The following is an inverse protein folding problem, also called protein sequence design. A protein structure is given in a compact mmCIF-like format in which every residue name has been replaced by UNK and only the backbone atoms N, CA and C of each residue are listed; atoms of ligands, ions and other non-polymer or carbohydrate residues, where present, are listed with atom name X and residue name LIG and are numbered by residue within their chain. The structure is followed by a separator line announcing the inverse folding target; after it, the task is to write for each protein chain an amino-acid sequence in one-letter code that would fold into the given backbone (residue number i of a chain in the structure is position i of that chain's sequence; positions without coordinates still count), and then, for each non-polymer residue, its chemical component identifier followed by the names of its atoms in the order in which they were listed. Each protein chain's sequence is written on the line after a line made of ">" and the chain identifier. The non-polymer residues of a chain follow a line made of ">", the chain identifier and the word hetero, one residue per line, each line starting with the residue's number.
data_IF_778495381786
#
_entry.id   IF_778495381786
#
_cell.length_a   1.000
_cell.length_b   1.000
_cell.length_c   1.000
_cell.angle_alpha   90.00
_cell.angle_beta   90.00
_cell.angle_gamma   90.00
#
_symmetry.space_group_name_H-M   'P 1'
#
loop_
_entity.id
_entity.type
_entity.pdbx_description
1 polymer ?
#
# COMPACT_ATOMS: atom_id res chain seq x y z
N UNK A 1 -8.59 19.35 -7.41
CA UNK A 1 -8.08 18.00 -7.05
C UNK A 1 -8.88 17.63 -5.94
N UNK A 2 -9.19 15.90 -6.24
CA UNK A 2 -9.90 15.15 -5.48
C UNK A 2 -9.25 14.77 -4.19
N UNK A 3 -9.83 14.87 -3.16
CA UNK A 3 -9.51 14.78 -1.44
C UNK A 3 -9.31 13.10 -1.83
N UNK A 4 -8.30 13.01 -1.07
CA UNK A 4 -7.72 11.55 -0.76
C UNK A 4 -8.38 10.66 0.01
N UNK A 5 -8.86 9.95 -0.49
CA UNK A 5 -10.11 8.53 0.07
C UNK A 5 -9.46 8.62 1.60
N UNK A 6 -10.18 8.05 2.28
CA UNK A 6 -9.82 7.32 3.64
C UNK A 6 -9.31 5.73 3.36
N UNK A 7 -8.89 4.70 4.22
CA UNK A 7 -8.63 3.36 3.61
C UNK A 7 -9.85 2.57 4.57
N UNK A 8 -10.47 2.56 5.40
CA UNK A 8 -11.94 2.25 5.67
C UNK A 8 -12.39 1.92 4.59
N UNK A 9 -12.61 1.17 4.00
CA UNK A 9 -13.61 0.74 2.54
C UNK A 9 -14.40 -0.01 2.64
N UNK A 10 -15.61 0.24 4.13
CA UNK A 10 -16.15 -0.58 4.88
C UNK A 10 -17.21 -1.30 3.63
N UNK A 11 -17.57 -0.74 2.51
CA UNK A 11 -18.88 -1.18 2.26
C UNK A 11 -18.20 -2.32 0.52
N UNK A 12 -16.59 -2.64 0.88
CA UNK A 12 -16.46 -3.01 -0.39
C UNK A 12 -16.10 -4.62 0.25
N UNK A 13 -15.59 -4.68 1.47
CA UNK A 13 -15.20 -5.67 2.37
C UNK A 13 -15.79 -5.88 3.53
N UNK A 14 -16.25 -6.52 4.27
CA UNK A 14 -17.21 -6.65 5.17
C UNK A 14 -15.99 -7.35 6.09
N UNK A 15 -14.20 -6.87 6.18
CA UNK A 15 -13.43 -8.01 6.39
C UNK A 15 -12.55 -6.99 7.35
N UNK A 16 -12.06 -7.42 8.17
CA UNK A 16 -11.45 -7.05 9.62
C UNK A 16 -9.91 -6.69 9.29
N UNK A 17 -9.56 -5.40 10.29
CA UNK A 17 -9.80 -4.98 11.48
C UNK A 17 -10.91 -3.43 11.08
N UNK A 18 -11.49 -3.96 10.27
CA UNK A 18 -12.31 -2.85 9.65
C UNK A 18 -11.70 -1.17 9.76
N UNK A 19 -12.07 -0.38 10.48
CA UNK A 19 -11.06 0.93 10.84
C UNK A 19 -9.96 1.00 11.13
N UNK A 20 -9.54 0.02 12.36
CA UNK A 20 -8.06 0.50 12.56
C UNK A 20 -7.21 -0.94 12.36
N UNK A 21 -6.09 -0.52 11.55
CA UNK A 21 -4.93 -1.45 11.21
C UNK A 21 -3.69 -1.21 12.28
N UNK A 22 -2.88 -2.07 12.30
CA UNK A 22 -1.81 -1.65 13.21
C UNK A 22 -0.68 -2.13 11.58
N UNK A 23 0.42 -1.27 12.04
CA UNK A 23 1.08 -0.92 10.92
C UNK A 23 2.51 -1.78 11.46
N UNK A 24 3.32 -3.36 11.00
CA UNK A 24 4.78 -3.56 11.24
C UNK A 24 5.09 -3.16 10.12
N UNK A 25 6.74 -2.10 10.21
CA UNK A 25 8.06 -1.93 9.56
C UNK A 25 8.49 -2.81 9.89
N UNK A 26 9.22 -3.94 8.65
CA UNK A 26 10.44 -4.61 9.11
C UNK A 26 11.63 -4.41 8.43
N UNK A 27 12.82 -4.28 8.33
CA UNK A 27 13.95 -4.09 7.43
C UNK A 27 14.83 -5.34 7.15
N UNK A 28 13.93 -5.67 5.85
CA UNK A 28 14.79 -6.95 5.38
C UNK A 28 16.14 -7.14 5.20
N UNK A 29 16.64 -5.98 4.18
CA UNK A 29 17.92 -5.56 3.74
C UNK A 29 17.87 -4.24 3.90
N UNK A 30 18.90 -3.86 5.35
CA UNK A 30 19.33 -2.48 5.42
C UNK A 30 19.68 -1.66 4.44
N UNK A 31 19.03 -0.66 4.16
CA UNK A 31 19.16 0.44 3.41
C UNK A 31 18.36 -0.14 1.75
N UNK A 32 18.17 -0.95 1.78
CA UNK A 32 17.49 -1.83 0.56
C UNK A 32 16.35 -2.01 0.35
N UNK A 33 15.58 -3.17 1.31
CA UNK A 33 14.20 -3.75 1.17
C UNK A 33 13.69 -3.74 2.25
N UNK A 34 12.38 -3.26 2.85
CA UNK A 34 11.29 -3.18 3.81
C UNK A 34 10.35 -3.78 3.73
N UNK A 35 9.72 -4.30 4.47
CA UNK A 35 8.07 -4.46 4.09
C UNK A 35 7.07 -3.99 5.28
N UNK A 36 6.32 -3.80 4.64
CA UNK A 36 4.61 -3.42 5.62
C UNK A 36 3.89 -3.95 5.63
N UNK A 37 3.31 -4.67 6.94
CA UNK A 37 2.75 -5.64 7.24
C UNK A 37 1.65 -5.21 8.20
N UNK A 38 0.16 -6.02 7.86
CA UNK A 38 -0.94 -5.63 8.26
C UNK A 38 -1.97 -6.49 8.58
N UNK A 39 -2.41 -7.28 9.82
CA UNK A 39 -3.49 -7.66 9.79
C UNK A 39 -4.83 -7.61 8.80
N UNK A 40 -5.13 -9.02 8.43
CA UNK A 40 -6.58 -8.89 7.33
C UNK A 40 -7.01 -10.08 7.82
N UNK A 41 -8.64 -9.92 7.79
CA UNK A 41 -9.27 -11.31 8.03
C UNK A 41 -10.93 -11.56 8.10
N UNK A 42 -11.63 -12.32 7.92
CA UNK A 42 -12.88 -12.40 8.68
C UNK A 42 -12.75 -13.62 9.81
N UNK A 43 -13.81 -13.19 10.80
CA UNK A 43 -13.62 -13.47 11.88
C UNK A 43 -12.42 -14.40 12.62
N UNK A 44 -12.32 -15.50 12.92
CA UNK A 44 -11.32 -16.04 13.27
C UNK A 44 -10.37 -16.53 12.01
N UNK A 45 -10.43 -16.01 11.23
CA UNK A 45 -9.14 -16.26 9.74
C UNK A 45 -8.51 -15.19 10.08
N UNK A 46 -7.45 -14.91 10.74
CA UNK A 46 -6.41 -13.64 10.37
C UNK A 46 -5.08 -14.31 9.43
N UNK A 47 -4.80 -13.14 8.29
CA UNK A 47 -3.94 -13.77 7.86
C UNK A 47 -2.94 -12.42 7.88
N UNK A 48 -1.63 -12.27 7.62
CA UNK A 48 -1.08 -10.85 7.24
C UNK A 48 -0.85 -10.60 5.33
N UNK A 49 -1.14 -9.16 5.35
CA UNK A 49 -0.91 -8.75 4.61
C UNK A 49 -0.01 -7.86 3.87
N UNK A 50 1.28 -7.97 2.92
CA UNK A 50 2.38 -7.74 2.90
C UNK A 50 2.61 -6.39 2.19
N UNK A 51 2.95 -5.28 2.22
CA UNK A 51 3.76 -4.57 0.88
C UNK A 51 4.71 -4.31 1.20
N UNK A 52 5.85 -4.34 0.11
CA UNK A 52 7.04 -4.22 -0.07
C UNK A 52 8.05 -3.11 -0.41
N UNK A 53 8.86 -2.45 0.24
CA UNK A 53 9.52 -1.39 -0.26
C UNK A 53 10.56 -1.35 -0.76
N UNK A 54 11.19 -1.58 -1.92
CA UNK A 54 12.67 -1.43 -2.50
C UNK A 54 13.20 0.02 -2.52
N UNK A 55 14.41 0.38 -2.41
CA UNK A 55 15.58 1.41 -3.39
C UNK A 55 15.13 0.68 -4.04
N UNK A 56 15.48 2.05 -5.23
CA UNK A 56 15.71 2.21 -6.71
C UNK A 56 17.42 2.59 -6.44
N UNK A 57 18.09 2.49 -7.31
CA UNK A 57 19.17 2.40 -7.97
C UNK A 57 19.85 4.12 -8.39
N UNK A 58 18.87 4.75 -8.96
CA UNK A 58 18.99 5.80 -9.60
C UNK A 58 18.17 6.56 -8.37
N UNK A 59 17.68 6.44 -7.18
CA UNK A 59 17.25 7.29 -6.08
C UNK A 59 15.64 7.05 -5.87
N UNK A 60 15.14 7.21 -4.87
CA UNK A 60 13.73 7.42 -4.78
C UNK A 60 13.42 5.48 -4.11
N UNK A 61 11.99 5.34 -4.00
CA UNK A 61 11.38 4.24 -3.48
C UNK A 61 10.60 3.22 -4.76
N UNK A 62 10.44 1.97 -4.38
CA UNK A 62 9.61 1.06 -5.30
C UNK A 62 8.68 0.48 -4.02
N UNK A 63 6.91 0.73 -4.65
CA UNK A 63 5.92 0.00 -3.53
C UNK A 63 5.57 -1.08 -4.57
N UNK A 64 5.60 -2.38 -3.97
CA UNK A 64 4.85 -3.50 -4.66
C UNK A 64 3.66 -4.25 -3.32
N UNK A 65 2.42 -4.62 -3.62
CA UNK A 65 1.57 -4.66 -3.39
C UNK A 65 1.01 -3.77 -2.06
N UNK A 66 0.82 -2.48 -2.21
CA UNK A 66 0.40 -1.59 -1.06
C UNK A 66 -0.63 -2.05 -0.08
N UNK A 67 -0.17 -1.90 1.27
CA UNK A 67 -1.66 -2.45 2.29
C UNK A 67 -2.25 -1.11 2.59
N UNK A 68 -2.95 -1.34 3.66
CA UNK A 68 -3.74 -0.15 3.87
C UNK A 68 -3.31 1.37 4.21
N UNK A 69 -3.36 2.44 3.58
CA UNK A 69 -2.33 3.75 3.82
C UNK A 69 -2.83 4.09 5.48
N UNK A 70 -3.06 3.00 6.19
CA UNK A 70 -2.66 4.16 7.78
C UNK A 70 -1.67 4.79 7.90
N UNK A 71 -1.95 6.09 8.99
CA UNK A 71 -1.61 7.01 9.58
C UNK A 71 0.12 6.48 9.74
N UNK A 72 0.21 5.05 10.12
CA UNK A 72 0.90 4.48 10.76
C UNK A 72 2.54 4.39 9.31
N UNK A 73 1.38 3.22 8.57
CA UNK A 73 1.92 3.17 7.32
C UNK A 73 2.69 4.56 6.54
N UNK A 74 1.87 5.31 6.30
CA UNK A 74 2.32 6.67 5.86
C UNK A 74 3.50 7.35 6.73
N UNK A 75 3.49 6.91 7.29
CA UNK A 75 4.51 7.94 8.44
C UNK A 75 6.14 7.02 8.21
N UNK A 76 6.11 5.93 8.25
CA UNK A 76 7.28 4.81 7.43
C UNK A 76 8.00 5.55 6.47
N UNK A 77 6.81 5.15 5.35
CA UNK A 77 6.96 5.66 4.28
C UNK A 77 7.86 6.95 3.79
N UNK A 78 6.88 7.94 4.31
CA UNK A 78 7.75 9.47 4.49
C UNK A 78 8.92 9.36 5.35
N UNK A 79 9.15 8.50 6.17
CA UNK A 79 10.43 8.30 7.22
C UNK A 79 11.69 7.45 5.81
N UNK A 80 11.26 6.87 4.94
CA UNK A 80 11.92 6.54 3.91
C UNK A 80 12.29 6.92 2.76
N UNK A 81 11.16 7.89 2.66
CA UNK A 81 11.66 8.54 1.60
C UNK A 81 12.53 10.25 1.84
N UNK A 82 12.21 10.52 3.19
CA UNK A 82 13.43 11.53 3.74
C UNK A 82 14.93 10.95 3.30
N UNK A 83 15.12 10.09 3.44
CA UNK A 83 16.47 8.91 3.03
C UNK A 83 17.40 8.51 2.34
N UNK A 84 15.53 8.26 1.43
CA UNK A 84 16.28 7.40 -0.03
C UNK A 84 15.40 8.06 -1.39
N UNK A 85 14.87 9.15 -1.15
CA UNK A 85 14.19 9.94 -2.14
C UNK A 85 12.79 9.39 -2.23
N UNK A 86 11.85 10.03 -3.22
CA UNK A 86 10.48 9.97 -3.17
C UNK A 86 9.99 8.45 -3.79
N UNK A 87 8.99 7.89 -3.57
CA UNK A 87 8.12 7.09 -4.07
C UNK A 87 7.84 7.49 -5.28
N UNK A 88 8.45 7.02 -6.21
CA UNK A 88 8.47 7.02 -7.93
C UNK A 88 8.02 5.85 -8.78
N UNK A 89 7.48 4.48 -8.09
CA UNK A 89 6.62 3.44 -8.65
C UNK A 89 5.92 2.80 -7.56
N UNK A 90 4.53 2.52 -7.99
CA UNK A 90 4.19 1.72 -7.00
C UNK A 90 3.01 0.70 -7.97
N UNK A 91 3.21 -0.67 -7.49
CA UNK A 91 3.03 -1.94 -8.58
C UNK A 91 1.90 -2.50 -7.70
N UNK A 92 0.53 -3.43 -8.00
CA UNK A 92 -0.13 -3.76 -7.81
C UNK A 92 -0.25 -5.33 -8.38
N UNK A 93 0.88 -6.29 -8.07
CA UNK A 93 0.84 -7.40 -8.65
C UNK A 93 -0.04 -8.67 -8.22
N UNK A 94 -1.21 -8.05 -7.52
CA UNK A 94 -2.06 -8.89 -6.98
C UNK A 94 -3.29 -8.86 -7.56
N UNK A 95 -4.08 -9.79 -7.75
CA UNK A 95 -5.86 -9.82 -7.82
C UNK A 95 -6.51 -9.90 -6.78
N UNK A 96 -5.93 -10.08 -5.59
CA UNK A 96 -6.19 -10.27 -4.33
C UNK A 96 -6.75 -8.98 -3.75
N UNK A 97 -8.26 -9.32 -3.54
CA UNK A 97 -9.03 -7.79 -3.29
C UNK A 97 -8.45 -6.79 -1.98
N UNK A 98 -7.96 -7.44 -1.35
CA UNK A 98 -7.50 -6.78 -0.11
C UNK A 98 -5.95 -5.59 -0.77
N UNK A 99 -5.39 -6.26 -1.53
CA UNK A 99 -4.58 -5.16 -1.93
C UNK A 99 -4.85 -4.12 -3.50
N UNK A 100 -5.95 -4.48 -4.28
CA UNK A 100 -7.03 -3.55 -5.05
C UNK A 100 -7.22 -2.81 -4.40
N UNK A 101 -7.89 -3.24 -3.67
CA UNK A 101 -9.08 -1.87 -2.27
C UNK A 101 -7.99 -0.59 -1.97
N UNK A 102 -6.75 -1.57 -0.99
CA UNK A 102 -5.83 -0.35 -0.49
C UNK A 102 -5.04 0.34 -1.90
N UNK A 103 -4.81 0.14 -2.70
CA UNK A 103 -3.80 0.44 -3.68
C UNK A 103 -4.27 1.73 -4.42
N UNK A 104 -5.55 1.94 -4.55
CA UNK A 104 -5.51 2.95 -5.11
C UNK A 104 -6.10 4.49 -4.23
N UNK A 105 -5.77 4.09 -3.03
CA UNK A 105 -5.83 4.95 -1.79
C UNK A 105 -4.55 5.36 -1.59
N UNK A 106 -3.57 4.65 -1.45
CA UNK A 106 -1.90 4.54 -1.39
C UNK A 106 -1.68 5.54 -2.31
N UNK A 107 -1.91 5.25 -3.25
CA UNK A 107 -1.20 5.82 -4.99
C UNK A 107 -1.93 7.50 -4.84
N UNK A 108 -3.33 7.54 -4.43
CA UNK A 108 -3.76 9.14 -4.07
C UNK A 108 -2.17 10.02 -2.98
N UNK A 109 -1.99 9.10 -1.67
CA UNK A 109 -0.88 9.77 -0.93
C UNK A 109 0.13 9.92 -1.16
N UNK A 110 0.38 9.31 -2.40
CA UNK A 110 1.90 10.07 -3.73
C UNK A 110 1.42 9.99 -4.98
N UNK A 111 0.74 10.98 -5.49
CA UNK A 111 0.41 11.05 -6.48
C UNK A 111 1.10 12.05 -7.57
N UNK A 112 2.80 11.58 -7.05
CA UNK A 112 3.98 11.71 -8.23
C UNK A 112 4.21 10.36 -8.50
N UNK A 113 3.58 9.58 -7.74
CA UNK A 113 4.56 7.81 -8.21
C UNK A 113 3.58 7.54 -9.52
N UNK A 114 4.60 7.04 -10.45
CA UNK A 114 3.45 6.09 -11.08
C UNK A 114 2.94 4.71 -10.90
N UNK A 115 1.80 4.67 -11.12
CA UNK A 115 1.17 3.75 -10.59
C UNK A 115 0.96 2.83 -11.94
N UNK A 116 1.23 1.08 -11.62
CA UNK A 116 1.20 0.37 -12.40
C UNK A 116 0.47 -1.22 -11.88
N UNK A 117 -0.20 -1.46 -13.06
CA UNK A 117 -1.14 -2.43 -12.93
C UNK A 117 -1.36 -3.12 -14.29
N UNK A 118 -2.13 -4.66 -14.22
CA UNK A 118 -1.92 -5.46 -15.34
C UNK A 118 -2.82 -4.52 -16.17
N UNK A 119 -2.56 -4.78 -17.20
CA UNK A 119 -3.94 -4.47 -18.42
C UNK A 119 -4.62 -5.19 -18.14
N UNK A 120 -6.39 -5.31 -18.64
CA UNK A 120 -7.59 -5.80 -18.26
C UNK A 120 -7.69 -6.40 -16.76
N UNK A 121 -6.95 -5.67 -15.91
CA UNK A 121 -7.32 -6.26 -14.45
C UNK A 121 -8.42 -5.02 -14.20
N UNK A 122 -9.52 -5.83 -13.25
CA UNK A 122 -10.90 -5.08 -12.89
C UNK A 122 -10.10 -3.90 -11.40
N UNK A 123 -10.24 -2.39 -12.00
CA UNK A 123 -9.99 -1.59 -11.09
C UNK A 123 -11.16 -0.93 -10.45
N UNK A 124 -10.91 -1.98 -9.32
CA UNK A 124 -12.68 -1.41 -8.08
C UNK A 124 -11.92 -1.10 -7.00
N UNK A 125 -12.75 -0.41 -5.83
CA UNK A 125 -14.24 0.39 -6.39
C UNK A 125 -13.64 1.44 -7.10
N UNK A 126 -12.74 2.31 -7.69
CA UNK A 126 -12.43 3.06 -8.47
C UNK A 126 -11.32 2.98 -9.14
N UNK A 127 -11.35 3.30 -10.56
CA UNK A 127 -11.10 3.40 -11.74
C UNK A 127 -9.36 3.59 -10.76
N UNK A 128 -8.29 3.41 -11.17
CA UNK A 128 -7.09 3.96 -10.84
C UNK A 128 -6.49 4.18 -12.12
N UNK A 129 -5.94 5.34 -12.39
CA UNK A 129 -4.82 5.76 -13.01
C UNK A 129 -3.65 4.39 -13.04
#
# INVERSE_FOLDING_TARGET
>A
EVEPTDYGLFGILPIGPYKRKKTVLETIVPGQIWTLDQKFGILNVQVPVRATIVKLQDGGLFVYNPVAATRESLEFVRQLEKEHGPVKHIVLGSVAIEHKVYAGVFAQKFSKAQVWLQSGQYSFPSNLP
#
